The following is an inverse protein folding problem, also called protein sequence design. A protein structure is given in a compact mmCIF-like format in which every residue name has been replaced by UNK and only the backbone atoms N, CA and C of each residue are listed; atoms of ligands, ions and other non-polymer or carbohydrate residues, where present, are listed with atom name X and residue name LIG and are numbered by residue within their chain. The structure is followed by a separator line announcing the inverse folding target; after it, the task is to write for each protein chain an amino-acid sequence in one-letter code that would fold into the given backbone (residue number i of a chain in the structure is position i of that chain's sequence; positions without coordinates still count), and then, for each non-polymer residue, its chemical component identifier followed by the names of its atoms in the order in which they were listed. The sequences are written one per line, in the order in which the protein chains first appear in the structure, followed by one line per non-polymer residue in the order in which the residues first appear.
data_IF_734182957403
#
_entry.id   IF_734182957403
#
_cell.length_a   1.000
_cell.length_b   1.000
_cell.length_c   1.000
_cell.angle_alpha   90.00
_cell.angle_beta   90.00
_cell.angle_gamma   90.00
#
_symmetry.space_group_name_H-M   'P 1'
#
loop_
_entity.id
_entity.type
_entity.pdbx_description
1 polymer ?
#
# COMPACT_ATOMS: atom_id res chain seq x y z
N UNK A 1 -16.09 -50.79 -2.24
CA UNK A 1 -14.49 -49.88 -2.25
C UNK A 1 -14.27 -48.30 -2.02
N UNK A 2 -13.75 -47.71 -1.75
CA UNK A 2 -13.68 -46.53 -1.54
C UNK A 2 -12.80 -45.98 -3.00
N UNK A 3 -13.82 -44.96 -3.81
CA UNK A 3 -13.39 -44.25 -4.83
C UNK A 3 -12.00 -43.73 -4.86
N UNK A 4 -10.76 -44.16 -5.49
CA UNK A 4 -9.73 -43.58 -5.03
C UNK A 4 -9.38 -42.37 -6.21
N UNK A 5 -10.76 -41.73 -6.46
CA UNK A 5 -10.66 -40.19 -7.33
C UNK A 5 -9.13 -39.66 -6.90
N UNK A 6 -8.38 -39.37 -8.53
CA UNK A 6 -7.15 -38.87 -8.27
C UNK A 6 -6.54 -38.19 -7.31
N UNK A 7 -5.82 -38.18 -6.28
CA UNK A 7 -5.48 -36.90 -5.26
C UNK A 7 -4.43 -36.62 -5.91
N UNK A 8 -4.25 -35.34 -5.67
CA UNK A 8 -2.46 -34.84 -6.21
C UNK A 8 -1.97 -34.12 -4.78
N UNK A 9 -0.49 -35.50 -4.57
CA UNK A 9 -0.04 -34.86 -3.75
C UNK A 9 0.85 -33.34 -4.79
N UNK A 10 0.91 -32.37 -4.13
CA UNK A 10 2.10 -31.32 -4.53
C UNK A 10 3.21 -30.39 -3.52
N UNK A 11 4.07 -30.33 -3.96
CA UNK A 11 4.90 -29.42 -3.23
C UNK A 11 5.49 -28.02 -4.18
N UNK A 12 4.96 -26.57 -3.22
CA UNK A 12 5.41 -25.16 -3.74
C UNK A 12 5.43 -24.77 -2.90
N UNK A 13 6.61 -23.45 -3.22
CA UNK A 13 6.57 -22.67 -2.38
C UNK A 13 6.16 -21.37 -2.24
N UNK A 14 5.74 -20.54 -0.72
CA UNK A 14 4.80 -19.50 -0.71
C UNK A 14 5.00 -19.21 0.53
N UNK A 15 4.87 -18.10 0.64
CA UNK A 15 4.18 -16.90 1.64
C UNK A 15 3.01 -16.79 2.26
N UNK A 16 2.67 -17.40 3.54
CA UNK A 16 1.73 -17.48 4.31
C UNK A 16 0.77 -15.83 4.69
N UNK A 17 -0.33 -15.50 4.12
CA UNK A 17 -0.75 -13.98 4.39
C UNK A 17 -1.48 -14.30 5.04
N UNK A 18 -2.16 -14.87 5.90
CA UNK A 18 -2.70 -15.09 6.87
C UNK A 18 -3.59 -16.47 7.40
N UNK A 19 -3.89 -16.62 8.89
CA UNK A 19 -4.51 -17.96 9.64
C UNK A 19 -5.79 -17.41 9.98
N UNK A 20 -6.81 -18.54 10.28
CA UNK A 20 -8.34 -18.31 10.74
C UNK A 20 -8.14 -19.28 11.56
N UNK A 21 -8.92 -19.46 12.87
CA UNK A 21 -9.07 -20.69 13.56
C UNK A 21 -10.15 -21.59 12.73
N UNK A 22 -9.96 -22.95 12.59
CA UNK A 22 -10.59 -23.60 12.40
C UNK A 22 -10.82 -25.09 13.70
N UNK A 23 -11.89 -24.96 14.41
CA UNK A 23 -11.90 -25.83 15.52
C UNK A 23 -11.13 -25.27 16.75
N UNK A 24 -10.82 -26.44 17.77
CA UNK A 24 -9.93 -26.24 18.66
C UNK A 24 -8.61 -26.18 18.53
N UNK A 25 -7.86 -27.95 17.30
CA UNK A 25 -6.87 -27.91 17.13
C UNK A 25 -6.12 -26.96 16.06
N UNK A 26 -7.19 -26.58 14.73
CA UNK A 26 -6.50 -26.62 13.64
C UNK A 26 -6.62 -25.04 13.06
N UNK A 27 -6.44 -24.33 12.10
CA UNK A 27 -5.96 -23.41 11.20
C UNK A 27 -6.80 -23.87 9.95
N UNK A 28 -7.38 -22.96 9.01
CA UNK A 28 -7.17 -22.54 7.54
C UNK A 28 -5.77 -21.57 7.75
N UNK A 29 -5.13 -21.89 7.07
CA UNK A 29 -3.84 -21.18 6.22
C UNK A 29 -4.04 -20.48 5.07
N UNK A 30 -4.01 -19.29 4.42
CA UNK A 30 -3.75 -18.50 3.32
C UNK A 30 -2.51 -18.26 2.77
N UNK A 31 -2.13 -18.93 2.07
CA UNK A 31 -1.01 -18.96 1.06
C UNK A 31 -0.78 -18.30 -0.28
N UNK A 32 0.10 -17.72 -0.36
CA UNK A 32 0.59 -17.36 -1.89
C UNK A 32 1.46 -17.97 -2.19
N UNK A 33 1.45 -19.17 -3.20
CA UNK A 33 2.26 -19.59 -3.60
C UNK A 33 2.98 -19.16 -4.54
N UNK A 34 4.29 -19.68 -5.62
CA UNK A 34 5.01 -19.65 -6.06
C UNK A 34 4.39 -20.10 -7.35
N UNK A 35 3.82 -21.40 -7.86
CA UNK A 35 3.51 -21.90 -9.04
C UNK A 35 1.95 -21.73 -8.70
N UNK A 36 1.28 -22.08 -7.65
CA UNK A 36 -0.20 -22.55 -7.88
C UNK A 36 -0.76 -21.24 -7.88
N UNK A 37 -0.62 -20.32 -7.24
CA UNK A 37 -1.09 -19.26 -6.60
C UNK A 37 -1.57 -19.05 -5.43
N UNK A 38 -2.90 -18.17 -4.97
CA UNK A 38 -3.48 -18.72 -4.05
C UNK A 38 -3.97 -19.62 -3.22
N UNK A 39 -3.74 -20.38 -2.47
CA UNK A 39 -4.17 -21.48 -1.79
C UNK A 39 -4.75 -20.92 -0.61
N UNK A 40 -5.80 -21.73 -0.04
CA UNK A 40 -6.33 -22.15 1.03
C UNK A 40 -6.08 -23.84 1.81
N UNK A 41 -5.58 -23.64 2.89
CA UNK A 41 -5.28 -25.28 3.06
C UNK A 41 -6.00 -25.79 4.69
N UNK A 42 -5.76 -26.32 5.23
CA UNK A 42 -5.85 -26.75 6.91
C UNK A 42 -4.50 -27.52 7.33
N UNK A 43 -4.88 -26.43 8.25
CA UNK A 43 -3.65 -27.22 9.15
C UNK A 43 -3.54 -27.65 10.17
N UNK A 44 -4.04 -28.98 10.33
CA UNK A 44 -4.22 -29.73 11.14
C UNK A 44 -3.46 -30.64 12.63
N UNK A 45 -3.64 -29.44 13.66
CA UNK A 45 -2.79 -29.48 14.98
C UNK A 45 -2.02 -28.76 15.32
N UNK A 46 -1.86 -27.90 14.11
CA UNK A 46 -1.03 -26.27 14.76
C UNK A 46 -1.31 -25.67 15.67
N UNK A 47 -2.28 -25.70 16.20
CA UNK A 47 -2.28 -25.11 17.93
C UNK A 47 -2.19 -25.73 19.02
N UNK A 48 -1.34 -26.79 18.85
CA UNK A 48 -1.56 -28.11 19.87
C UNK A 48 0.32 -27.46 20.32
N UNK A 49 0.74 -27.85 21.77
CA UNK A 49 2.03 -27.30 22.43
C UNK A 49 2.74 -28.27 21.80
N UNK A 50 2.49 -29.91 21.12
CA UNK A 50 3.80 -30.45 19.94
C UNK A 50 3.47 -30.46 19.13
N UNK A 51 2.98 -29.16 18.54
CA UNK A 51 2.65 -29.81 16.96
C UNK A 51 4.07 -29.44 16.13
N UNK A 52 3.74 -30.13 15.26
CA UNK A 52 5.15 -30.38 14.02
C UNK A 52 5.27 -29.08 13.20
N UNK A 53 4.23 -28.41 13.12
CA UNK A 53 4.29 -27.40 12.38
C UNK A 53 4.50 -25.78 13.11
N UNK A 54 4.41 -25.77 14.27
CA UNK A 54 4.27 -24.68 15.08
C UNK A 54 4.34 -23.25 14.43
N UNK A 55 5.35 -22.41 14.67
CA UNK A 55 5.01 -21.00 14.10
C UNK A 55 5.60 -21.05 12.57
N UNK A 56 6.04 -22.27 12.03
CA UNK A 56 5.73 -22.20 10.47
C UNK A 56 4.97 -21.37 9.42
N UNK A 57 3.87 -21.81 10.44
CA UNK A 57 2.47 -21.64 9.34
C UNK A 57 1.88 -20.34 9.88
N UNK A 58 2.46 -19.38 10.36
CA UNK A 58 2.03 -17.95 10.91
C UNK A 58 2.56 -17.09 10.01
N UNK A 59 1.57 -16.08 9.73
CA UNK A 59 2.21 -15.06 8.55
C UNK A 59 3.41 -14.46 8.49
N UNK A 60 4.03 -13.87 7.61
CA UNK A 60 5.45 -13.46 6.98
C UNK A 60 6.38 -14.63 6.80
N UNK A 61 6.00 -15.81 6.97
CA UNK A 61 6.86 -17.12 7.19
C UNK A 61 6.68 -17.67 5.72
N UNK A 62 7.75 -17.26 5.30
CA UNK A 62 8.14 -18.26 3.53
C UNK A 62 8.65 -19.32 3.94
N UNK A 63 7.67 -20.10 3.56
CA UNK A 63 7.74 -22.01 3.34
C UNK A 63 7.74 -22.69 2.09
N UNK A 64 8.25 -23.52 1.78
CA UNK A 64 8.10 -24.86 1.14
C UNK A 64 6.89 -25.81 1.76
N UNK A 65 6.41 -26.17 0.78
CA UNK A 65 5.11 -26.70 1.42
C UNK A 65 4.67 -27.81 0.57
N UNK A 66 4.53 -29.30 1.43
CA UNK A 66 4.14 -30.12 0.91
C UNK A 66 2.46 -30.34 1.41
N UNK A 67 1.21 -30.32 0.01
CA UNK A 67 -0.13 -30.47 0.19
C UNK A 67 -0.58 -31.09 -0.84
N UNK A 68 -1.71 -31.56 0.31
CA UNK A 68 -2.61 -32.67 -0.08
C UNK A 68 -3.86 -32.46 -0.68
N UNK A 69 -4.19 -31.90 -2.20
CA UNK A 69 -5.20 -31.14 -2.92
C UNK A 69 -7.19 -31.95 -2.61
N UNK A 70 -7.36 -30.88 -2.54
CA UNK A 70 -9.01 -31.10 -1.98
C UNK A 70 -9.77 -30.27 -2.40
N UNK A 71 -11.51 -30.72 -2.47
CA UNK A 71 -12.53 -30.05 -3.19
C UNK A 71 -12.69 -28.79 -2.53
N UNK A 72 -12.06 -27.82 -1.46
CA UNK A 72 -13.13 -26.90 -1.04
C UNK A 72 -11.58 -26.14 0.10
N UNK A 73 -10.73 -26.97 0.60
CA UNK A 73 -9.41 -26.61 1.38
C UNK A 73 -8.30 -27.59 1.78
N UNK A 74 -7.24 -27.38 1.08
CA UNK A 74 -6.29 -28.26 0.72
C UNK A 74 -6.00 -28.42 1.90
N UNK A 75 -4.66 -29.65 2.58
CA UNK A 75 -4.37 -30.41 3.29
C UNK A 75 -2.49 -30.29 3.71
N UNK A 76 -2.49 -29.18 4.52
CA UNK A 76 -1.08 -29.61 4.67
C UNK A 76 -0.34 -30.42 5.28
N UNK A 77 0.41 -31.29 4.37
CA UNK A 77 1.14 -32.40 4.77
C UNK A 77 2.15 -32.98 5.30
N UNK A 78 3.51 -31.65 5.44
CA UNK A 78 4.48 -30.93 5.59
C UNK A 78 4.76 -29.45 5.13
N UNK A 79 5.46 -29.05 5.50
CA UNK A 79 5.78 -27.08 5.67
C UNK A 79 7.03 -27.31 6.73
N UNK A 80 7.79 -26.74 5.89
CA UNK A 80 9.60 -26.65 5.89
C UNK A 80 9.73 -24.69 5.77
N UNK A 81 10.72 -24.14 6.89
CA UNK A 81 10.77 -22.46 6.29
C UNK A 81 12.13 -22.42 6.03
N UNK A 82 11.55 -21.49 5.00
CA UNK A 82 12.79 -21.04 3.70
C UNK A 82 13.19 -19.72 4.50
N UNK A 83 12.30 -19.16 4.95
CA UNK A 83 12.86 -17.35 5.74
C UNK A 83 12.16 -17.21 6.64
N UNK A 84 12.27 -16.98 7.98
CA UNK A 84 11.14 -16.76 9.08
C UNK A 84 11.11 -14.77 9.00
N UNK A 85 10.86 -14.37 8.86
CA UNK A 85 10.45 -12.58 8.48
C UNK A 85 10.07 -12.45 9.60
N UNK A 86 8.71 -13.14 10.14
CA UNK A 86 7.54 -12.48 11.06
C UNK A 86 7.77 -12.00 12.49
N UNK A 87 9.13 -12.58 12.91
CA UNK A 87 10.09 -12.35 14.28
C UNK A 87 10.45 -10.28 14.18
N UNK A 88 11.34 -10.39 13.41
CA UNK A 88 11.62 -9.38 12.78
C UNK A 88 10.81 -7.92 12.81
N UNK A 89 9.87 -8.65 11.76
CA UNK A 89 8.71 -7.64 11.56
C UNK A 89 7.99 -7.34 12.98
N UNK A 90 7.60 -8.44 13.75
CA UNK A 90 6.84 -8.23 15.43
C UNK A 90 7.76 -7.30 16.34
N UNK A 91 9.08 -7.64 16.16
CA UNK A 91 9.94 -6.94 17.39
C UNK A 91 10.00 -5.33 16.65
N UNK A 92 9.29 -4.65 15.68
CA UNK A 92 8.82 -3.03 15.32
C UNK A 92 7.66 -2.80 14.65
N UNK A 93 7.16 -1.85 15.48
CA UNK A 93 5.71 -1.69 14.87
C UNK A 93 5.55 -0.98 13.24
N UNK A 94 6.09 0.01 13.09
CA UNK A 94 6.21 0.28 11.30
C UNK A 94 6.49 -0.77 10.41
N UNK A 95 7.73 -1.81 10.77
CA UNK A 95 7.70 -2.57 9.79
C UNK A 95 6.63 -3.79 9.97
N UNK A 96 6.17 -4.54 11.15
CA UNK A 96 4.97 -4.85 11.25
C UNK A 96 3.51 -4.59 10.52
N UNK A 97 3.65 -3.31 10.78
CA UNK A 97 2.25 -2.97 10.21
C UNK A 97 2.20 -2.55 8.43
N UNK A 98 3.62 -1.55 8.36
CA UNK A 98 3.35 -2.22 6.51
C UNK A 98 3.76 -3.56 6.25
N UNK A 99 4.30 -4.80 6.72
CA UNK A 99 4.45 -5.86 6.06
C UNK A 99 2.56 -6.45 6.20
N UNK A 100 2.07 -6.39 7.76
CA UNK A 100 0.49 -6.66 7.50
C UNK A 100 -0.35 -6.16 6.21
N UNK A 101 0.04 -4.37 5.88
CA UNK A 101 -0.54 -4.42 4.68
C UNK A 101 -0.20 -4.51 3.16
N UNK A 102 0.97 -5.50 3.59
CA UNK A 102 1.60 -5.96 2.43
C UNK A 102 0.79 -7.36 1.56
N UNK A 103 0.62 -7.69 3.07
CA UNK A 103 -0.05 -9.32 2.88
C UNK A 103 -1.43 -9.48 2.96
N UNK A 104 -2.10 -8.07 3.19
CA UNK A 104 -3.34 -7.58 3.13
C UNK A 104 -4.06 -7.65 1.53
N UNK A 105 -2.73 -7.11 0.76
CA UNK A 105 -2.81 -6.73 -0.30
C UNK A 105 -2.77 -7.70 -1.57
N UNK A 106 -1.65 -8.11 -0.73
CA UNK A 106 -1.28 -9.23 -1.93
C UNK A 106 -2.64 -10.17 -2.13
N UNK A 107 -3.31 -10.26 -0.67
CA UNK A 107 -4.56 -11.37 -0.74
C UNK A 107 -5.29 -10.90 -1.57
N UNK A 108 -6.12 -9.71 -1.58
CA UNK A 108 -6.98 -8.64 -2.32
C UNK A 108 -6.91 -8.68 -4.22
N UNK A 109 -5.36 -8.39 -4.10
CA UNK A 109 -4.88 -8.41 -5.82
C UNK A 109 -4.60 -9.68 -6.21
N UNK A 110 -5.29 -11.19 -5.52
CA UNK A 110 -5.08 -12.17 -5.75
C UNK A 110 -6.40 -13.17 -5.34
N UNK A 111 -7.16 -12.37 -5.83
CA UNK A 111 -8.86 -13.27 -5.69
C UNK A 111 -9.02 -14.14 -5.98
N UNK A 112 -9.06 -14.33 -6.94
CA UNK A 112 -9.40 -16.18 -7.49
C UNK A 112 -7.97 -17.07 -6.57
N UNK A 113 -8.64 -18.55 -6.42
CA UNK A 113 -7.93 -19.03 -5.50
C UNK A 113 -6.91 -20.33 -6.96
N UNK A 114 -6.12 -20.97 -6.84
CA UNK A 114 -5.15 -21.71 -7.55
C UNK A 114 -4.94 -20.41 -9.55
N UNK A 115 -5.14 -19.55 -8.75
CA UNK A 115 -4.63 -18.66 -10.58
C UNK A 115 -3.00 -18.37 -10.13
N UNK A 116 -1.89 -18.93 -10.95
CA UNK A 116 -0.63 -18.65 -11.24
C UNK A 116 -0.35 -17.01 -11.12
N UNK A 117 -0.05 -16.44 -10.13
CA UNK A 117 0.49 -14.99 -9.57
C UNK A 117 1.95 -14.59 -9.59
N UNK A 118 2.99 -15.30 -10.02
CA UNK A 118 4.14 -15.47 -9.94
C UNK A 118 4.90 -13.78 -9.75
N UNK A 119 4.40 -12.97 -10.30
CA UNK A 119 5.05 -11.17 -9.87
C UNK A 119 4.42 -11.20 -8.35
N UNK A 120 3.32 -11.02 -8.31
CA UNK A 120 3.27 -10.83 -6.94
C UNK A 120 3.73 -11.46 -5.86
N UNK A 121 3.65 -12.56 -6.33
CA UNK A 121 4.90 -13.89 -4.99
C UNK A 121 5.99 -13.16 -4.80
N UNK A 122 6.51 -13.09 -5.82
CA UNK A 122 8.27 -12.36 -6.05
C UNK A 122 8.45 -11.15 -5.42
N UNK A 123 7.25 -10.17 -5.34
CA UNK A 123 6.72 -8.61 -4.75
C UNK A 123 6.12 -9.21 -3.41
N UNK A 124 5.72 -9.96 -2.84
CA UNK A 124 5.91 -10.16 -1.71
C UNK A 124 6.87 -10.72 -1.07
N UNK A 125 7.60 -11.46 -1.33
CA UNK A 125 8.95 -12.00 -1.27
C UNK A 125 10.35 -10.92 -0.77
N UNK A 126 10.21 -10.19 -2.12
CA UNK A 126 10.92 -8.76 -1.88
C UNK A 126 10.39 -7.70 -0.82
N UNK A 127 9.23 -7.34 -0.69
CA UNK A 127 8.83 -6.35 0.31
C UNK A 127 9.23 -6.87 1.56
N UNK A 128 9.13 -8.20 2.23
CA UNK A 128 8.87 -8.55 3.38
C UNK A 128 10.38 -8.88 3.62
N UNK A 129 11.28 -9.11 2.47
CA UNK A 129 13.16 -8.94 2.61
C UNK A 129 13.19 -7.37 3.25
N UNK A 130 12.93 -6.34 2.00
CA UNK A 130 13.97 -5.31 2.34
C UNK A 130 13.03 -4.63 3.60
N UNK A 131 11.54 -4.93 3.85
CA UNK A 131 11.23 -4.53 5.46
C UNK A 131 12.27 -4.98 6.52
N UNK A 132 12.74 -6.79 6.42
CA UNK A 132 13.56 -7.09 7.45
C UNK A 132 15.34 -6.76 7.65
N UNK A 133 15.53 -6.02 6.03
CA UNK A 133 16.55 -5.52 5.82
C UNK A 133 16.97 -4.46 6.59
N UNK A 134 15.60 -3.32 6.26
CA UNK A 134 15.81 -2.43 6.98
C UNK A 134 16.67 -1.12 6.69
N UNK A 135 17.24 -1.17 5.33
CA UNK A 135 18.12 0.10 4.89
C UNK A 135 16.80 1.53 4.57
N UNK A 136 15.77 1.25 4.49
CA UNK A 136 15.05 2.25 4.09
C UNK A 136 13.82 2.18 5.49
N UNK A 137 13.23 3.08 5.32
CA UNK A 137 11.77 3.59 5.52
C UNK A 137 10.14 2.77 5.23
N UNK A 138 10.12 2.23 6.70
CA UNK A 138 9.00 0.78 6.33
C UNK A 138 7.62 1.72 5.36
N UNK A 139 7.61 2.80 5.34
CA UNK A 139 6.64 3.60 4.63
C UNK A 139 6.63 3.44 2.78
N UNK A 140 8.24 4.06 2.74
CA UNK A 140 8.36 4.34 1.59
C UNK A 140 8.76 2.64 1.18
N UNK A 141 8.80 1.90 1.86
CA UNK A 141 8.60 0.03 1.27
C UNK A 141 7.68 -0.61 1.10
N UNK A 142 5.99 0.20 1.90
CA UNK A 142 4.84 0.51 1.82
C UNK A 142 4.10 0.68 0.31
N UNK A 143 4.49 2.02 0.07
CA UNK A 143 3.95 2.72 -1.15
C UNK A 143 5.03 2.19 -2.12
N UNK A 144 6.33 1.78 -2.50
CA UNK A 144 6.57 0.89 -3.46
C UNK A 144 5.96 -0.29 -3.53
N UNK A 145 5.51 -1.47 -2.19
CA UNK A 145 4.87 -2.11 -2.82
C UNK A 145 3.79 -2.20 -3.25
N UNK A 146 2.43 -1.07 -2.69
CA UNK A 146 1.38 -0.52 -3.31
C UNK A 146 1.16 -0.68 -4.85
N UNK A 147 2.13 0.74 -5.32
CA UNK A 147 2.50 1.09 -6.17
C UNK A 147 3.26 0.02 -7.46
N UNK A 148 3.44 -0.77 -7.43
CA UNK A 148 4.42 -2.16 -7.84
C UNK A 148 3.62 -3.22 -8.24
N UNK A 149 2.49 -3.39 -6.84
CA UNK A 149 1.43 -4.69 -7.03
C UNK A 149 0.07 -4.05 -7.37
N UNK A 150 0.08 -2.64 -7.33
CA UNK A 150 -1.47 -2.16 -8.33
C UNK A 150 -0.55 -2.28 -9.70
N UNK A 151 0.35 -2.34 -10.31
CA UNK A 151 1.07 -2.34 -11.74
C UNK A 151 0.97 -3.41 -12.58
N UNK A 152 1.39 -4.59 -11.07
CA UNK A 152 1.20 -6.03 -12.03
C UNK A 152 -0.09 -6.74 -12.25
N UNK A 153 -0.93 -5.72 -11.22
CA UNK A 153 -2.65 -5.88 -11.54
C UNK A 153 -3.09 -5.15 -12.48
N UNK A 154 -2.49 -4.59 -13.57
CA UNK A 154 -2.73 -3.12 -14.79
C UNK A 154 -3.66 -2.18 -13.90
N UNK A 155 -3.79 -2.22 -12.60
CA UNK A 155 -4.26 -0.68 -12.19
C UNK A 155 -2.58 0.38 -11.96
N UNK A 156 -1.50 0.02 -12.64
CA UNK A 156 -0.52 0.89 -13.08
C UNK A 156 -1.04 2.54 -13.14
N UNK A 157 -0.59 3.50 -11.79
CA UNK A 157 -1.21 4.99 -12.00
C UNK A 157 -0.15 5.84 -13.09
N UNK A 158 -1.24 6.42 -14.09
CA UNK A 158 -0.16 7.62 -14.56
C UNK A 158 0.33 8.65 -13.78
N UNK A 159 1.86 8.47 -14.38
CA UNK A 159 2.52 9.32 -13.43
C UNK A 159 2.98 10.59 -14.18
N UNK A 160 3.51 10.19 -15.41
CA UNK A 160 4.34 11.39 -16.46
C UNK A 160 3.69 12.01 -17.22
N UNK A 161 2.84 11.60 -17.68
CA UNK A 161 1.22 11.77 -19.08
C UNK A 161 0.04 12.09 -18.67
N UNK A 162 -0.79 12.49 -19.58
CA UNK A 162 -2.32 12.51 -18.90
C UNK A 162 -2.93 11.30 -18.87
N UNK A 163 -3.62 10.80 -17.98
CA UNK A 163 -4.55 9.51 -17.86
C UNK A 163 -5.93 9.80 -18.64
N UNK A 164 -5.90 10.75 -19.32
CA UNK A 164 -7.00 11.19 -20.34
C UNK A 164 -6.94 11.20 -21.22
N UNK A 165 -5.89 12.06 -21.92
CA UNK A 165 -5.46 12.53 -23.21
C UNK A 165 -4.19 12.08 -23.64
N UNK A 166 -3.15 11.50 -23.11
CA UNK A 166 -1.96 11.25 -23.29
C UNK A 166 -0.92 12.53 -22.89
N UNK A 167 -0.95 13.75 -22.77
CA UNK A 167 -0.38 15.06 -23.07
C UNK A 167 0.57 15.19 -21.44
N UNK A 168 1.60 15.48 -21.98
CA UNK A 168 2.98 15.74 -21.10
C UNK A 168 2.74 16.68 -19.98
N UNK A 169 1.28 17.11 -19.50
CA UNK A 169 1.36 18.52 -18.76
C UNK A 169 0.48 17.97 -17.39
N UNK A 170 0.06 16.94 -16.88
CA UNK A 170 -0.11 16.63 -15.73
C UNK A 170 0.02 17.72 -14.39
N UNK A 171 -0.87 18.21 -13.95
CA UNK A 171 -0.91 19.02 -12.94
C UNK A 171 -1.32 18.38 -11.67
N UNK A 172 -2.72 17.68 -11.76
CA UNK A 172 -3.30 17.35 -10.48
C UNK A 172 -3.46 15.65 -10.74
N UNK A 173 -3.78 15.25 -9.67
CA UNK A 173 -3.39 13.78 -9.57
C UNK A 173 -5.27 13.11 -9.28
N UNK A 174 -5.80 12.72 -10.03
CA UNK A 174 -7.16 12.69 -10.20
C UNK A 174 -7.80 10.63 -10.65
N UNK A 175 -7.64 10.18 -9.22
CA UNK A 175 -8.00 8.67 -8.88
C UNK A 175 -8.79 7.98 -9.53
N UNK A 176 -9.96 8.81 -9.61
CA UNK A 176 -11.21 7.85 -10.85
C UNK A 176 -10.82 8.43 -12.33
N UNK A 177 -9.67 8.55 -12.65
CA UNK A 177 -9.35 9.38 -14.22
C UNK A 177 -7.63 8.13 -14.12
N UNK A 178 -7.15 7.44 -13.60
CA UNK A 178 -6.84 6.50 -13.61
C UNK A 178 -4.96 7.36 -12.55
N UNK A 179 -4.96 8.63 -12.21
CA UNK A 179 -3.53 9.33 -11.80
C UNK A 179 -3.63 10.93 -12.42
N UNK A 180 -2.26 10.67 -12.82
CA UNK A 180 -2.29 12.32 -13.13
C UNK A 180 -2.97 12.84 -14.23
N UNK A 181 -3.64 13.92 -14.13
CA UNK A 181 -4.29 14.82 -15.65
C UNK A 181 -3.74 16.28 -15.43
N UNK A 182 -4.09 16.97 -17.23
CA UNK A 182 -3.70 18.30 -17.53
C UNK A 182 -5.04 19.05 -17.05
N UNK A 183 -4.82 20.33 -17.01
CA UNK A 183 -5.81 21.16 -16.51
C UNK A 183 -7.01 20.80 -17.40
N UNK A 184 -6.97 20.91 -18.34
CA UNK A 184 -8.39 21.03 -19.21
C UNK A 184 -9.30 19.10 -18.75
N UNK A 185 -7.81 18.97 -18.65
CA UNK A 185 -8.82 17.15 -18.24
C UNK A 185 -8.97 16.76 -16.80
N UNK A 186 -9.07 18.26 -16.10
CA UNK A 186 -9.23 17.99 -14.48
C UNK A 186 -10.24 17.85 -13.97
N UNK A 187 -10.99 16.38 -13.67
CA UNK A 187 -12.58 16.55 -13.11
C UNK A 187 -12.33 16.93 -11.51
N UNK A 188 -13.50 17.91 -10.93
CA UNK A 188 -13.96 18.38 -9.45
C UNK A 188 -12.99 16.84 -8.58
N UNK A 189 -12.21 17.67 -7.03
CA UNK A 189 -12.24 17.20 -6.43
C UNK A 189 -10.62 16.13 -6.81
N UNK A 190 -10.17 16.77 -7.57
CA UNK A 190 -8.77 16.19 -7.94
C UNK A 190 -7.88 16.93 -7.22
N UNK A 191 -6.69 16.10 -6.92
CA UNK A 191 -5.85 16.43 -5.66
C UNK A 191 -4.82 17.37 -6.56
N UNK A 192 -4.06 18.44 -5.65
CA UNK A 192 -2.50 18.94 -6.20
C UNK A 192 -1.32 18.57 -5.99
N UNK A 193 -1.29 17.48 -6.21
CA UNK A 193 0.28 17.17 -5.53
C UNK A 193 1.46 18.23 -5.83
N UNK A 194 2.33 18.25 -5.31
CA UNK A 194 3.91 18.90 -5.51
C UNK A 194 4.37 18.02 -6.26
N UNK A 195 5.68 18.57 -6.84
CA UNK A 195 5.83 17.78 -8.27
C UNK A 195 6.76 16.73 -7.33
N UNK A 196 7.51 17.00 -6.47
CA UNK A 196 8.61 16.05 -5.65
C UNK A 196 7.79 14.64 -5.20
N UNK A 197 6.36 14.70 -4.98
CA UNK A 197 5.57 14.12 -4.81
C UNK A 197 5.72 12.99 -5.59
N UNK A 198 4.95 13.74 -6.47
CA UNK A 198 4.73 12.73 -8.07
C UNK A 198 6.22 12.31 -8.60
N UNK A 199 7.27 12.61 -8.53
CA UNK A 199 8.67 12.30 -8.49
C UNK A 199 9.31 11.31 -7.91
N UNK A 200 8.78 11.31 -6.06
CA UNK A 200 8.88 9.98 -5.45
C UNK A 200 7.73 9.08 -5.45
N UNK A 201 6.18 9.25 -5.90
CA UNK A 201 5.73 7.68 -7.13
C UNK A 201 6.37 7.16 -8.15
N UNK A 202 7.12 7.83 -9.08
CA UNK A 202 7.67 7.83 -9.88
C UNK A 202 9.20 7.08 -9.29
N UNK A 203 9.85 7.43 -8.35
CA UNK A 203 10.92 6.69 -8.09
C UNK A 203 10.47 5.27 -7.51
N UNK A 204 9.53 4.88 -6.77
CA UNK A 204 9.24 4.26 -6.03
C UNK A 204 8.66 2.85 -6.81
N UNK A 205 7.88 3.48 -7.93
CA UNK A 205 7.26 2.77 -8.51
C UNK A 205 8.38 2.18 -9.77
N UNK A 206 9.35 2.52 -10.12
CA UNK A 206 10.55 1.97 -10.60
C UNK A 206 12.25 1.64 -9.75
N UNK A 207 11.96 1.40 -8.49
CA UNK A 207 13.03 1.21 -7.71
C UNK A 207 14.22 1.84 -7.47
N UNK A 208 13.93 3.45 -7.73
CA UNK A 208 15.28 4.00 -7.27
C UNK A 208 15.29 4.80 -5.70
N UNK A 209 15.62 4.01 -5.30
CA UNK A 209 15.79 3.87 -3.84
C UNK A 209 16.43 5.11 -2.79
N UNK A 210 17.48 5.61 -3.76
CA UNK A 210 18.24 6.85 -3.75
C UNK A 210 17.48 8.14 -3.51
N UNK A 211 16.69 7.98 -5.07
CA UNK A 211 15.78 9.31 -4.94
C UNK A 211 14.89 9.20 -3.70
N UNK A 212 14.04 7.91 -3.11
CA UNK A 212 13.69 7.70 -2.32
C UNK A 212 13.84 8.01 -1.31
N UNK A 213 14.96 7.31 -0.75
CA UNK A 213 15.78 8.15 0.82
C UNK A 213 15.89 9.23 0.68
N UNK A 214 16.40 9.74 -0.20
CA UNK A 214 16.61 11.26 -0.63
C UNK A 214 15.28 12.32 -0.17
N UNK A 215 13.91 11.61 -0.38
CA UNK A 215 12.99 12.75 -0.34
C UNK A 215 12.23 12.92 0.96
N UNK A 216 11.88 14.48 1.05
CA UNK A 216 11.54 15.73 2.49
C UNK A 216 10.12 14.28 2.68
N UNK A 217 10.18 14.21 4.28
CA UNK A 217 8.73 13.65 5.00
C UNK A 217 7.62 14.32 4.64
N UNK A 218 7.35 15.22 4.11
CA UNK A 218 6.15 15.90 3.42
C UNK A 218 5.77 15.56 2.15
N UNK A 219 6.35 15.22 1.43
CA UNK A 219 6.26 14.70 0.04
C UNK A 219 5.98 12.88 0.57
N UNK A 220 6.92 12.11 1.37
CA UNK A 220 6.56 10.80 2.16
C UNK A 220 4.76 10.60 2.23
N UNK A 221 4.62 12.00 3.29
CA UNK A 221 3.13 11.79 3.59
C UNK A 221 2.13 12.03 2.56
N UNK A 222 2.15 13.01 1.53
CA UNK A 222 1.41 13.19 0.94
C UNK A 222 1.75 12.21 -0.29
N UNK A 223 2.66 11.22 -0.65
CA UNK A 223 3.05 10.52 -1.67
C UNK A 223 1.91 9.38 -0.30
N UNK A 224 2.15 8.99 0.60
CA UNK A 224 1.27 7.60 1.28
C UNK A 224 -0.14 7.95 1.19
N UNK A 225 -0.67 9.09 1.46
CA UNK A 225 -2.00 10.04 1.22
C UNK A 225 -2.35 9.32 -0.47
N UNK A 226 -1.84 9.40 -1.04
CA UNK A 226 -2.25 9.54 -2.57
C UNK A 226 -2.29 8.07 -2.61
N UNK A 227 -1.65 7.28 -2.38
CA UNK A 227 -1.04 5.50 -3.08
C UNK A 227 -2.21 5.16 -2.16
N UNK A 228 -2.36 5.41 -0.81
CA UNK A 228 -3.26 4.56 -0.34
C UNK A 228 -4.87 4.96 -0.63
N UNK A 229 -5.19 5.93 -1.26
CA UNK A 229 -6.67 6.63 -1.49
C UNK A 229 -6.83 5.67 -2.95
N UNK A 230 -5.66 5.96 -3.80
CA UNK A 230 -5.74 5.23 -5.15
C UNK A 230 -6.02 3.50 -5.35
N UNK A 231 -5.04 3.15 -4.06
CA UNK A 231 -5.05 1.71 -3.44
C UNK A 231 -6.91 1.24 -3.73
N UNK A 232 -7.25 2.13 -2.24
CA UNK A 232 -8.63 1.50 -1.64
C UNK A 232 -9.74 1.90 -2.54
N UNK A 233 -9.64 2.76 -3.68
CA UNK A 233 -10.47 2.89 -4.91
C UNK A 233 -10.37 1.71 -5.70
N UNK A 234 -9.06 1.16 -5.91
CA UNK A 234 -9.18 0.05 -6.99
C UNK A 234 -9.48 -1.41 -6.75
N UNK A 235 -9.62 -1.42 -4.97
CA UNK A 235 -9.84 -2.53 -3.99
C UNK A 235 -11.49 -2.97 -4.09
N UNK A 236 -12.27 -1.77 -4.08
CA UNK A 236 -13.44 -1.92 -3.63
C UNK A 236 -13.86 -1.71 -1.95
N UNK A 237 -13.67 -2.97 -1.42
CA UNK A 237 -13.66 -3.42 -0.17
C UNK A 237 -12.80 -2.93 0.58
N UNK A 238 -11.82 -2.06 0.85
CA UNK A 238 -10.66 -1.18 0.71
C UNK A 238 -9.43 -2.05 2.06
N UNK A 239 -8.53 -1.87 1.83
CA UNK A 239 -7.62 -2.35 2.70
C UNK A 239 -7.33 -1.99 4.57
N UNK A 240 -7.76 -2.90 4.80
CA UNK A 240 -8.36 -2.42 6.45
C UNK A 240 -7.05 -2.61 7.76
N UNK A 241 -5.76 -3.11 7.37
CA UNK A 241 -4.63 -2.40 8.21
C UNK A 241 -4.26 -0.92 7.58
N UNK A 242 -4.64 -0.29 6.94
CA UNK A 242 -3.98 0.67 6.33
C UNK A 242 -4.23 1.71 7.70
N UNK A 243 -5.31 2.02 8.44
CA UNK A 243 -5.66 2.39 9.97
C UNK A 243 -4.37 1.40 10.67
N UNK A 244 -3.70 0.97 10.84
CA UNK A 244 -2.65 0.26 11.62
C UNK A 244 -1.33 1.23 11.68
N UNK A 245 -0.93 1.16 10.34
CA UNK A 245 -0.23 2.06 9.13
C UNK A 245 0.11 3.46 10.29
N UNK A 246 0.88 3.93 10.32
CA UNK A 246 1.05 5.50 10.80
C UNK A 246 1.14 6.06 10.40
N UNK A 247 0.39 7.49 10.69
CA UNK A 247 0.11 8.56 9.90
C UNK A 247 0.90 9.47 10.91
N UNK A 248 1.90 10.18 10.49
CA UNK A 248 2.54 11.16 11.11
C UNK A 248 1.08 12.21 11.12
N UNK A 249 0.41 12.93 11.27
CA UNK A 249 -0.31 13.78 11.94
C UNK A 249 0.40 15.23 11.87
N UNK A 250 0.30 16.20 10.61
CA UNK A 250 1.52 17.32 10.24
C UNK A 250 0.98 18.52 11.40
N UNK A 251 1.38 18.27 12.84
CA UNK A 251 1.30 18.84 13.84
C UNK A 251 1.78 18.50 15.54
N UNK A 252 2.84 17.98 15.61
CA UNK A 252 3.18 18.16 16.80
C UNK A 252 4.46 18.68 16.95
N UNK A 253 5.16 18.52 15.85
CA UNK A 253 7.17 19.29 16.14
C UNK A 253 7.02 20.67 16.83
N UNK A 254 5.74 21.32 16.12
CA UNK A 254 5.33 22.86 16.94
C UNK A 254 5.38 23.08 18.14
N UNK A 255 4.87 21.85 18.94
CA UNK A 255 4.95 21.78 20.67
C UNK A 255 5.58 22.33 20.57
N UNK A 256 6.84 20.70 20.84
CA UNK A 256 7.62 20.52 21.54
C UNK A 256 9.13 21.42 21.50
N UNK A 257 9.44 22.15 20.36
CA UNK A 257 10.43 23.34 20.18
C UNK A 257 9.42 24.77 21.00
N UNK A 258 7.83 24.67 21.31
CA UNK A 258 7.72 25.72 22.34
C UNK A 258 8.11 25.28 23.76
N UNK A 259 7.87 24.07 23.94
CA UNK A 259 8.28 23.53 25.45
C UNK A 259 9.82 23.68 25.45
N UNK A 260 10.58 23.05 24.72
CA UNK A 260 12.09 23.64 24.71
C UNK A 260 12.69 24.76 25.13
N UNK A 261 12.60 25.78 24.35
CA UNK A 261 12.44 27.31 24.16
C UNK A 261 12.14 27.56 25.83
N UNK A 262 10.48 27.53 26.43
CA UNK A 262 10.14 27.53 27.39
C UNK A 262 11.00 27.09 28.67
N UNK A 263 11.51 25.87 29.01
CA UNK A 263 12.46 25.37 29.60
C UNK A 263 13.75 25.90 29.80
N UNK A 264 14.93 26.51 28.29
CA UNK A 264 16.14 26.87 28.57
C UNK A 264 15.45 28.19 29.14
N UNK A 265 14.90 29.21 29.06
CA UNK A 265 14.26 31.06 29.66
C UNK A 265 14.72 30.59 31.11
N UNK A 266 14.93 29.30 32.02
CA UNK A 266 14.16 28.99 33.16
C UNK A 266 15.55 28.64 34.37
N UNK A 267 16.30 28.40 33.51
CA UNK A 267 17.63 28.20 34.38
C UNK A 267 18.89 28.56 34.29
N UNK A 268 18.57 30.08 35.47
CA UNK A 268 19.85 30.58 35.33
C UNK A 268 20.51 30.26 36.56
N UNK A 269 22.23 29.71 35.98
CA UNK A 269 22.50 29.09 37.63
C UNK A 269 22.95 29.60 38.31
N UNK A 270 23.40 29.67 39.36
CA UNK A 270 23.32 30.56 40.85
C UNK A 270 25.61 30.81 41.33
N UNK A 271 25.64 32.21 41.52
CA UNK A 271 26.74 32.16 41.83
C UNK A 271 27.15 32.96 42.68
N UNK A 272 28.17 32.82 43.55
CA UNK A 272 27.79 33.54 44.85
C UNK A 272 28.91 35.04 44.86
N UNK A 273 28.57 35.94 45.80
CA UNK A 273 29.31 37.32 45.90
C UNK A 273 30.95 37.21 45.22
N UNK A 274 31.45 38.22 44.86
CA UNK A 274 32.44 39.00 45.38
C UNK A 274 32.25 40.33 44.95
N UNK A 275 33.22 41.17 45.21
CA UNK A 275 32.82 42.91 45.29
C UNK A 275 33.57 43.84 44.08
N UNK A 276 33.31 44.88 44.59
CA UNK A 276 34.00 46.60 43.91
C UNK A 276 32.81 46.86 42.58
N UNK A 277 32.84 47.84 41.64
CA UNK A 277 32.74 49.58 42.80
C UNK A 277 32.12 50.45 41.54
N UNK A 278 31.99 51.28 42.06
CA UNK A 278 31.91 52.63 41.41
C UNK A 278 30.68 53.24 40.09
N UNK A 279 30.48 54.09 39.72
CA UNK A 279 29.46 54.53 38.87
C UNK A 279 29.90 55.79 38.63
N UNK A 280 29.18 57.26 38.05
CA UNK A 280 27.86 56.66 37.10
C UNK A 280 27.72 57.25 36.04
N UNK A 281 26.77 58.11 35.32
CA UNK A 281 26.49 59.17 34.22
C UNK A 281 26.59 58.41 32.62
N UNK A 282 25.88 58.56 31.80
CA UNK A 282 24.36 59.87 31.85
C UNK A 282 23.41 59.74 30.93
N UNK A 283 22.60 60.93 31.15
CA UNK A 283 21.13 61.61 30.05
C UNK A 283 21.57 60.97 28.62
N UNK A 284 20.68 61.33 28.13
CA UNK A 284 19.18 61.79 27.59
C UNK A 284 18.52 61.20 26.21
N UNK A 285 17.22 61.71 25.65
CA UNK A 285 16.29 62.23 26.19
C UNK A 285 15.43 62.60 25.32
N UNK A 286 13.68 62.54 25.47
CA UNK A 286 12.92 63.46 24.78
C UNK A 286 12.37 62.69 23.76
N UNK A 287 11.23 62.09 23.60
CA UNK A 287 9.67 63.68 23.35
C UNK A 287 9.83 64.08 21.70
N UNK A 288 9.42 64.01 20.54
CA UNK A 288 7.36 64.28 20.43
C UNK A 288 7.20 63.87 19.16
N UNK A 289 5.65 63.72 18.92
CA UNK A 289 4.30 63.40 18.92
C UNK A 289 3.43 63.03 17.74
N UNK A 290 2.19 62.62 18.21
CA UNK A 290 1.07 62.70 17.19
C UNK A 290 1.28 62.77 15.79
N UNK A 291 0.10 62.62 14.60
CA UNK A 291 -1.23 62.01 15.23
C UNK A 291 -1.04 61.46 13.49
N UNK A 292 -2.62 60.93 13.40
CA UNK A 292 -3.63 60.09 13.94
C UNK A 292 -4.54 59.88 13.07
N UNK A 293 -5.69 59.35 12.97
CA UNK A 293 -7.07 59.12 12.75
C UNK A 293 -7.47 58.79 10.82
N UNK A 294 -8.40 58.09 10.53
CA UNK A 294 -9.56 57.19 11.19
C UNK A 294 -10.28 56.70 10.49
N UNK A 295 -11.45 56.07 11.10
CA UNK A 295 -12.82 55.21 10.60
C UNK A 295 -12.72 54.91 9.30
N UNK A 296 -13.87 54.30 8.50
CA UNK A 296 -14.54 52.92 9.17
C UNK A 296 -14.84 52.13 7.47
N UNK A 297 -15.30 50.85 7.86
CA UNK A 297 -16.63 50.73 8.57
C UNK A 297 -17.25 49.32 7.89
N UNK A 298 -18.42 48.74 8.60
CA UNK A 298 -18.82 47.71 8.43
C UNK A 298 -20.32 47.34 8.23
N UNK A 299 -21.35 46.50 7.88
CA UNK A 299 -21.03 44.69 8.01
C UNK A 299 -21.13 44.66 6.63
N UNK A 300 -22.06 43.61 5.67
CA UNK A 300 -22.45 42.89 6.43
C UNK A 300 -22.78 41.32 5.12
N UNK A 301 -24.07 40.43 5.17
CA UNK A 301 -24.01 39.59 4.30
C UNK A 301 -25.41 38.80 4.13
N UNK A 302 -25.63 38.36 3.13
CA UNK A 302 -27.37 37.51 3.11
C UNK A 302 -27.27 36.36 2.05
N UNK A 303 -28.20 35.50 2.14
CA UNK A 303 -27.86 33.89 1.38
C UNK A 303 -29.22 33.64 0.96
N UNK A 304 -29.60 33.08 -0.39
CA UNK A 304 -30.19 32.62 -0.69
C UNK A 304 -29.62 31.60 -2.11
N UNK A 305 -29.71 30.62 -1.97
CA UNK A 305 -30.42 29.60 -2.15
C UNK A 305 -31.73 29.80 -3.14
N UNK A 306 -31.27 28.72 -4.10
CA UNK A 306 -32.90 28.34 -5.33
C UNK A 306 -32.44 27.36 -5.32
N UNK A 307 -33.58 26.33 -5.68
CA UNK A 307 -33.40 24.48 -5.99
C UNK A 307 -34.25 24.34 -7.31
N UNK A 308 -34.06 23.93 -8.49
CA UNK A 308 -34.48 23.43 -9.06
C UNK A 308 -33.94 22.21 -9.57
N UNK A 309 -34.78 20.55 -9.99
CA UNK A 309 -34.70 19.72 -10.22
C UNK A 309 -35.85 19.34 -11.55
N UNK A 310 -34.93 18.58 -12.51
CA UNK A 310 -35.41 17.22 -13.66
C UNK A 310 -35.98 16.61 -12.95
N UNK A 311 -37.69 15.95 -13.47
CA UNK A 311 -38.13 14.62 -13.28
C UNK A 311 -37.53 13.81 -13.97
N UNK A 312 -37.84 12.14 -13.38
CA UNK A 312 -37.64 10.96 -14.07
C UNK A 312 -39.07 10.98 -15.21
N UNK A 313 -38.91 10.66 -16.17
CA UNK A 313 -39.73 10.09 -16.99
C UNK A 313 -39.31 9.15 -18.13
N UNK A 314 -40.28 7.38 -17.26
CA UNK A 314 -40.03 6.36 -17.68
C UNK A 314 -40.42 6.01 -19.22
N UNK A 315 -40.15 5.58 -20.07
CA UNK A 315 -40.03 5.26 -21.40
C UNK A 315 -40.29 3.32 -21.49
N UNK A 316 -40.92 2.60 -22.11
CA UNK A 316 -41.15 1.44 -22.36
C UNK A 316 -40.42 0.57 -23.28
N UNK A 317 -40.17 -0.41 -23.31
CA UNK A 317 -40.15 -1.79 -24.45
C UNK A 317 -39.73 -1.40 -25.69
N UNK A 318 -39.43 -1.94 -26.70
CA UNK A 318 -39.58 -2.75 -27.66
C UNK A 318 -38.72 -4.00 -27.36
N UNK A 319 -39.43 -5.63 -27.28
CA UNK A 319 -38.45 -6.74 -27.62
C UNK A 319 -38.29 -6.59 -29.34
N UNK A 320 -37.36 -7.60 -29.43
CA UNK A 320 -36.98 -8.03 -30.54
C UNK A 320 -36.31 -9.23 -30.38
N UNK A 321 -36.55 -10.73 -31.24
CA UNK A 321 -35.72 -12.06 -30.98
C UNK A 321 -35.50 -12.56 -32.44
N UNK A 322 -34.27 -13.11 -32.60
CA UNK A 322 -33.59 -14.32 -33.77
C UNK A 322 -32.24 -14.24 -33.09
N UNK A 323 -32.38 -15.85 -33.25
CA UNK A 323 -31.36 -16.98 -34.00
C UNK A 323 -30.42 -16.66 -34.21
N UNK A 324 -29.53 -17.83 -33.70
CA UNK A 324 -28.61 -19.41 -34.05
C UNK A 324 -27.89 -19.16 -35.33
N UNK A 325 -26.98 -19.36 -34.91
CA UNK A 325 -25.84 -20.06 -36.03
C UNK A 325 -24.72 -20.20 -34.68
N UNK A 326 -24.08 -21.36 -34.69
CA UNK A 326 -23.88 -22.46 -35.22
C UNK A 326 -23.35 -23.04 -36.25
N UNK A 327 -21.54 -23.00 -36.19
CA UNK A 327 -21.15 -23.87 -37.25
C UNK A 327 -19.54 -23.71 -36.82
N UNK A 328 -19.37 -25.54 -37.19
CA UNK A 328 -17.62 -25.54 -36.84
C UNK A 328 -17.48 -27.04 -38.25
N UNK A 329 -16.33 -26.93 -38.51
CA UNK A 329 -15.55 -27.93 -39.44
C UNK A 329 -14.41 -27.72 -38.32
N UNK A 330 -13.93 -28.83 -37.38
CA UNK A 330 -13.33 -29.96 -38.39
C UNK A 330 -12.18 -30.42 -38.64
N UNK A 331 -11.19 -31.17 -38.22
CA UNK A 331 -9.67 -31.39 -38.44
C UNK A 331 -9.49 -31.59 -39.91
N UNK A 332 -8.13 -30.94 -40.17
CA UNK A 332 -7.01 -31.90 -40.84
C UNK A 332 -5.96 -31.17 -40.94
N UNK A 333 -4.66 -31.33 -40.45
CA UNK A 333 -3.95 -32.15 -40.88
C UNK A 333 -2.84 -32.68 -39.94
N UNK A 334 -1.59 -33.99 -40.50
CA UNK A 334 -0.98 -34.83 -40.05
C UNK A 334 0.56 -34.94 -40.69
N UNK A 335 1.06 -35.17 -39.38
CA UNK A 335 2.36 -35.35 -39.43
C UNK A 335 3.04 -33.63 -40.06
N UNK A 336 4.70 -33.68 -40.06
CA UNK A 336 5.80 -34.45 -39.51
C UNK A 336 6.74 -33.90 -38.75
N UNK A 337 7.40 -34.62 -38.26
CA UNK A 337 8.78 -34.86 -37.38
C UNK A 337 9.82 -34.07 -37.92
N UNK A 338 10.22 -33.03 -37.63
CA UNK A 338 11.75 -33.30 -36.71
C UNK A 338 12.49 -32.42 -35.65
N UNK A 339 12.93 -33.29 -34.98
CA UNK A 339 14.30 -32.76 -34.08
C UNK A 339 15.03 -34.22 -34.24
N UNK A 340 16.71 -33.49 -33.34
CA UNK A 340 17.10 -32.38 -32.78
C UNK A 340 18.05 -31.24 -32.93
N UNK A 341 19.15 -30.89 -32.28
CA UNK A 341 20.33 -30.97 -31.83
C UNK A 341 20.33 -29.99 -30.59
N UNK A 342 21.31 -29.85 -30.20
CA UNK A 342 21.54 -29.53 -28.52
C UNK A 342 22.82 -28.12 -29.03
N UNK A 343 22.89 -27.32 -28.43
CA UNK A 343 24.29 -25.98 -28.46
C UNK A 343 23.66 -26.17 -27.06
N UNK A 344 25.12 -26.03 -26.42
CA UNK A 344 25.62 -25.63 -25.54
C UNK A 344 26.85 -24.51 -25.24
N UNK A 345 27.54 -24.26 -24.46
CA UNK A 345 28.88 -23.06 -24.66
C UNK A 345 28.54 -21.47 -25.44
N UNK A 346 28.90 -20.48 -25.11
CA UNK A 346 29.19 -20.49 -24.10
C UNK A 346 28.40 -19.50 -23.01
#
# INVERSE_FOLDING_TARGET
MRDNERVSLYRDEGVVLRTQKLGEADRIVTILTRRTGRVRAAAKGVRKTKSRFGARLEPFTHVDLQLYERRSLDLVTQAETLRPYGERLASDYPRYTAGTAMLETAEKLTPVEKEPALRQFLLVVGGLRTLVEGGHDPRLVLDAFFLRSLAIAGYAPALEDCARCGERTGRSFAIAAGGMVCGSCRPPGSASPAEATVGLMIALLRGDWARADSSEPRHRVECSGLVAAYLQWHLEHGIRSLRHVEREAPSERSGRLRDEAGREASEKPSATNEREREAPSERSGRLRDEAGREASEKPSATNEREREAPSERSGRLRDEAGREASEKPSATNEREREAPRNVAIE
#
